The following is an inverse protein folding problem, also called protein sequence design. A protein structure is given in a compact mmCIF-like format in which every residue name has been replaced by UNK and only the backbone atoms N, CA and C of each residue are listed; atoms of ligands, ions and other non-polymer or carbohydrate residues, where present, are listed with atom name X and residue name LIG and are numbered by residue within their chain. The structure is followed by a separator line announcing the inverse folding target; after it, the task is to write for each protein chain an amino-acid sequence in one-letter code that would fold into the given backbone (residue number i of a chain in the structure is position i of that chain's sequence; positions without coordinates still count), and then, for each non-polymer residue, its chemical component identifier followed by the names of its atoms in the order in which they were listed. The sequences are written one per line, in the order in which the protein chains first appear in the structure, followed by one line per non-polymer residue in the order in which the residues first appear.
data_IF_411600491602
#
_entry.id   IF_411600491602
#
_cell.length_a   1.000
_cell.length_b   1.000
_cell.length_c   1.000
_cell.angle_alpha   90.00
_cell.angle_beta   90.00
_cell.angle_gamma   90.00
#
_symmetry.space_group_name_H-M   'P 1'
#
loop_
_entity.id
_entity.type
_entity.pdbx_description
1 polymer ?
#
# COMPACT_ATOMS: atom_id res chain seq x y z
N UNK A 1 -15.10 27.68 28.09
CA UNK A 1 -13.84 27.56 27.42
C UNK A 1 -12.59 26.63 27.12
N UNK A 2 -13.40 26.36 25.88
CA UNK A 2 -12.60 24.83 24.92
C UNK A 2 -11.24 25.65 25.19
N UNK A 3 -10.27 25.33 26.03
CA UNK A 3 -8.78 25.50 25.63
C UNK A 3 -8.35 24.57 24.09
N UNK A 4 -8.27 25.85 23.17
CA UNK A 4 -7.57 25.47 21.56
C UNK A 4 -6.07 24.84 22.18
N UNK A 5 -5.68 23.26 22.78
CA UNK A 5 -4.83 22.58 22.40
C UNK A 5 -3.82 23.04 21.06
N UNK A 6 -2.55 23.70 20.91
CA UNK A 6 -1.59 23.71 19.74
C UNK A 6 -1.68 22.30 19.39
N UNK A 7 -2.73 22.26 18.05
CA UNK A 7 -2.43 21.50 17.03
C UNK A 7 -1.08 21.17 16.91
N UNK A 8 -0.86 19.84 16.88
CA UNK A 8 0.86 19.84 16.23
C UNK A 8 0.94 19.25 14.52
N UNK A 9 1.54 20.15 14.10
CA UNK A 9 1.74 20.29 12.37
C UNK A 9 2.92 20.08 12.55
N UNK A 10 3.59 20.34 10.79
CA UNK A 10 4.28 20.29 9.94
C UNK A 10 5.09 21.95 10.30
N UNK A 11 4.00 22.78 10.67
CA UNK A 11 4.95 23.70 10.70
C UNK A 11 5.53 24.38 11.61
N UNK A 12 5.08 23.27 12.94
CA UNK A 12 5.46 23.46 14.08
C UNK A 12 6.50 23.38 14.47
N UNK A 13 7.21 22.01 13.75
CA UNK A 13 8.07 21.03 13.77
C UNK A 13 9.91 21.79 13.65
N UNK A 14 10.71 21.64 14.32
CA UNK A 14 11.87 21.85 13.59
C UNK A 14 12.21 21.54 12.60
N UNK A 15 13.32 22.45 11.60
CA UNK A 15 13.83 21.90 10.34
C UNK A 15 14.10 20.77 9.84
N UNK A 16 15.01 20.14 11.04
CA UNK A 16 15.58 18.81 10.83
C UNK A 16 14.59 17.93 10.75
N UNK A 17 13.30 17.68 11.58
CA UNK A 17 12.26 16.61 11.60
C UNK A 17 11.35 16.67 9.98
N UNK A 18 11.28 18.52 9.80
CA UNK A 18 10.57 18.32 8.45
C UNK A 18 11.59 17.90 7.33
N UNK A 19 12.72 18.34 7.14
CA UNK A 19 13.42 17.44 6.44
C UNK A 19 13.77 15.89 6.15
N UNK A 20 14.01 15.70 7.81
CA UNK A 20 13.02 14.25 7.99
C UNK A 20 12.13 13.33 6.67
N UNK A 21 11.09 14.20 7.87
CA UNK A 21 9.56 14.11 6.42
C UNK A 21 9.82 13.91 5.06
N UNK A 22 10.64 15.04 4.55
CA UNK A 22 10.55 14.63 3.10
C UNK A 22 11.56 13.71 2.85
N UNK A 23 12.64 13.55 3.38
CA UNK A 23 13.31 12.50 2.75
C UNK A 23 12.58 10.85 2.82
N UNK A 24 12.05 10.67 4.05
CA UNK A 24 11.50 9.44 4.49
C UNK A 24 10.11 9.55 3.00
N UNK A 25 9.28 10.20 3.31
CA UNK A 25 8.41 10.58 2.00
C UNK A 25 8.91 10.33 0.81
N UNK A 26 10.19 10.93 0.43
CA UNK A 26 10.42 10.70 -1.34
C UNK A 26 10.74 9.23 -1.30
N UNK A 27 11.82 8.85 -0.25
CA UNK A 27 12.47 7.18 -0.29
C UNK A 27 10.88 6.44 -0.73
N UNK A 28 10.11 6.71 0.12
CA UNK A 28 9.03 5.48 0.30
C UNK A 28 8.41 5.61 -1.39
N UNK A 29 8.05 6.77 -2.03
CA UNK A 29 7.43 7.14 -3.02
C UNK A 29 8.58 6.37 -4.35
N UNK A 30 9.62 6.04 -4.61
CA UNK A 30 10.69 5.10 -4.91
C UNK A 30 10.69 4.53 -4.72
N UNK A 31 10.53 3.57 -3.44
CA UNK A 31 10.20 2.34 -3.27
C UNK A 31 9.02 1.50 -3.42
N UNK A 32 7.99 2.32 -3.24
CA UNK A 32 6.62 1.64 -3.89
C UNK A 32 6.17 1.86 -5.61
N UNK A 33 6.83 2.81 -5.83
CA UNK A 33 6.59 3.02 -7.30
C UNK A 33 7.59 1.73 -7.68
N UNK A 34 8.69 1.05 -7.41
CA UNK A 34 9.25 0.42 -7.91
C UNK A 34 8.70 -1.13 -8.00
N UNK A 35 8.07 -0.86 -6.69
CA UNK A 35 7.19 -1.96 -6.43
C UNK A 35 6.10 -2.00 -6.94
N UNK A 36 5.29 -1.04 -7.66
CA UNK A 36 4.45 -1.30 -8.50
C UNK A 36 4.97 -1.33 -10.49
N UNK A 37 6.07 -0.71 -10.60
CA UNK A 37 6.64 -1.40 -11.64
C UNK A 37 6.82 -3.13 -11.82
N UNK A 38 7.47 -3.31 -10.92
CA UNK A 38 7.26 -4.70 -10.54
C UNK A 38 6.26 -5.71 -10.53
N UNK A 39 5.20 -5.89 -9.95
CA UNK A 39 3.91 -5.91 -10.22
C UNK A 39 3.37 -5.95 -11.07
N UNK A 40 3.28 -4.91 -11.83
CA UNK A 40 3.04 -4.67 -13.52
C UNK A 40 4.01 -5.10 -14.22
N UNK A 41 4.92 -5.35 -14.24
CA UNK A 41 5.76 -6.50 -14.75
C UNK A 41 5.55 -7.86 -15.17
N UNK A 42 5.08 -8.64 -13.71
CA UNK A 42 4.83 -9.85 -13.71
C UNK A 42 3.38 -10.01 -13.81
N UNK A 43 2.34 -9.29 -13.58
CA UNK A 43 1.01 -9.77 -13.61
C UNK A 43 0.43 -8.42 -14.87
N UNK A 44 0.74 -7.33 -15.62
CA UNK A 44 0.48 -6.46 -16.02
C UNK A 44 -0.80 -5.92 -15.27
N UNK A 45 -0.94 -6.54 -13.79
CA UNK A 45 -1.95 -5.33 -13.11
C UNK A 45 -3.49 -6.08 -13.76
N UNK A 46 -3.72 -6.91 -14.22
CA UNK A 46 -4.92 -7.87 -14.49
C UNK A 46 -5.43 -8.60 -13.71
N UNK A 47 -6.72 -8.90 -13.18
CA UNK A 47 -7.26 -10.32 -12.55
C UNK A 47 -6.42 -11.79 -13.00
N UNK A 48 -6.29 -11.87 -14.43
CA UNK A 48 -6.04 -13.35 -14.92
C UNK A 48 -4.10 -13.05 -14.66
N UNK A 49 -3.52 -12.13 -14.72
CA UNK A 49 -1.94 -11.87 -14.62
C UNK A 49 -1.65 -12.25 -13.28
N UNK A 50 -2.83 -11.72 -12.26
CA UNK A 50 -2.31 -11.85 -10.94
C UNK A 50 -2.99 -13.26 -10.54
N UNK A 51 -3.84 -13.99 -10.67
CA UNK A 51 -4.26 -15.22 -10.70
C UNK A 51 -2.84 -16.25 -11.64
N UNK A 52 -2.76 -16.04 -12.54
CA UNK A 52 -1.75 -17.28 -12.76
C UNK A 52 -0.14 -16.86 -12.09
N UNK A 53 0.00 -15.78 -11.29
CA UNK A 53 1.28 -15.84 -10.31
C UNK A 53 0.73 -16.22 -9.08
N UNK A 54 -0.54 -16.81 -9.17
CA UNK A 54 -0.45 -17.48 -7.51
C UNK A 54 -0.85 -19.14 -7.99
N UNK A 55 -2.00 -19.08 -8.70
CA UNK A 55 -2.24 -20.39 -8.50
C UNK A 55 -1.85 -21.07 -10.02
N UNK A 56 -0.76 -20.41 -10.95
CA UNK A 56 -0.09 -21.00 -11.97
C UNK A 56 -1.19 -20.81 -12.99
N UNK A 57 -0.39 -21.26 -14.54
CA UNK A 57 -0.67 -20.84 -15.37
C UNK A 57 -1.54 -22.25 -15.95
N UNK A 58 -2.57 -22.42 -17.15
CA UNK A 58 -2.99 -23.37 -17.70
C UNK A 58 -1.84 -23.82 -18.24
N UNK A 59 -2.17 -25.90 -18.24
CA UNK A 59 -1.24 -26.64 -18.97
C UNK A 59 -0.69 -26.30 -20.35
N UNK A 60 -2.08 -25.63 -20.86
CA UNK A 60 -1.43 -25.24 -22.53
C UNK A 60 -0.67 -23.99 -22.89
N UNK A 61 -0.28 -23.70 -21.64
CA UNK A 61 0.67 -22.25 -21.77
C UNK A 61 1.82 -22.68 -22.40
N UNK A 62 2.57 -22.02 -23.40
CA UNK A 62 3.77 -21.76 -23.67
C UNK A 62 4.94 -21.83 -22.70
N UNK A 63 5.91 -22.71 -22.98
CA UNK A 63 6.85 -23.24 -21.61
C UNK A 63 7.48 -21.54 -20.53
N UNK A 64 7.63 -20.48 -21.70
CA UNK A 64 8.02 -18.95 -21.56
C UNK A 64 6.90 -18.66 -20.21
N UNK A 65 5.87 -18.88 -20.61
CA UNK A 65 4.58 -18.19 -19.64
C UNK A 65 3.99 -19.27 -18.33
N UNK A 66 4.88 -20.44 -18.27
CA UNK A 66 4.49 -21.26 -17.50
C UNK A 66 4.85 -20.90 -16.09
N UNK A 67 4.04 -20.53 -15.31
CA UNK A 67 3.90 -20.18 -13.72
C UNK A 67 3.44 -21.69 -12.98
N UNK A 68 3.91 -22.25 -11.81
CA UNK A 68 3.65 -23.25 -11.14
C UNK A 68 2.74 -22.45 -9.30
N UNK A 69 2.31 -23.06 -9.54
CA UNK A 69 0.62 -23.08 -7.73
C UNK A 69 2.28 -22.05 -6.89
N UNK A 70 1.74 -21.08 -6.28
CA UNK A 70 2.33 -21.14 -5.02
C UNK A 70 2.27 -22.19 -3.77
N UNK A 71 3.74 -22.66 -3.19
CA UNK A 71 3.39 -22.98 -2.50
C UNK A 71 2.70 -22.91 -1.09
N UNK A 72 2.12 -23.58 0.25
CA UNK A 72 2.21 -23.35 1.05
C UNK A 72 3.25 -22.07 2.02
N UNK A 73 4.28 -22.44 2.07
CA UNK A 73 5.76 -21.83 2.65
C UNK A 73 6.03 -20.21 1.75
N UNK A 74 5.71 -20.70 0.48
CA UNK A 74 5.52 -19.15 -0.52
C UNK A 74 4.84 -17.96 0.05
N UNK A 75 3.32 -18.54 0.31
CA UNK A 75 1.84 -18.06 0.76
C UNK A 75 2.22 -17.02 2.12
N UNK A 76 2.88 -18.10 3.10
CA UNK A 76 3.11 -17.64 4.67
C UNK A 76 4.57 -16.48 4.57
N UNK A 77 5.46 -16.78 3.44
CA UNK A 77 6.55 -15.69 3.69
C UNK A 77 5.93 -14.32 2.80
N UNK A 78 5.52 -14.57 2.02
CA UNK A 78 5.09 -13.27 1.04
C UNK A 78 4.05 -12.63 2.32
N UNK A 79 2.93 -13.83 2.99
CA UNK A 79 2.14 -12.53 3.90
C UNK A 79 2.68 -12.18 4.77
N UNK A 80 3.89 -12.88 5.26
CA UNK A 80 4.67 -12.18 6.77
C UNK A 80 5.71 -10.84 6.47
N UNK A 81 6.48 -11.21 5.05
CA UNK A 81 6.75 -10.11 4.70
C UNK A 81 6.37 -9.04 3.95
N UNK A 82 5.45 -9.10 3.48
CA UNK A 82 4.95 -7.30 3.06
C UNK A 82 3.48 -7.26 3.89
N UNK A 83 3.41 -8.37 4.63
CA UNK A 83 2.30 -7.32 5.64
C UNK A 83 2.74 -6.38 6.70
N UNK A 84 4.08 -7.16 7.14
CA UNK A 84 4.67 -6.45 8.02
C UNK A 84 5.08 -5.16 7.46
N UNK A 85 5.79 -5.33 6.25
CA UNK A 85 6.30 -3.91 5.60
C UNK A 85 5.72 -2.86 5.13
N UNK A 86 4.49 -3.13 4.60
CA UNK A 86 3.51 -2.48 4.08
C UNK A 86 2.94 -1.84 5.18
N UNK A 87 2.36 -2.44 6.74
CA UNK A 87 2.09 -2.04 7.82
C UNK A 87 3.34 -0.54 8.02
N UNK A 88 4.03 -0.90 8.12
CA UNK A 88 5.03 0.15 8.23
C UNK A 88 5.26 1.61 7.57
N UNK A 89 5.04 0.93 5.92
CA UNK A 89 5.08 2.30 5.21
C UNK A 89 3.41 3.13 5.29
N UNK A 90 2.47 2.09 5.94
CA UNK A 90 0.85 2.97 6.16
C UNK A 90 1.29 3.81 7.42
N UNK A 91 2.32 3.35 8.65
CA UNK A 91 2.70 3.96 9.65
C UNK A 91 3.17 5.09 9.13
N UNK A 92 4.35 4.85 8.63
CA UNK A 92 5.46 6.50 8.34
C UNK A 92 4.43 7.43 7.51
N UNK A 93 3.73 6.80 6.55
CA UNK A 93 2.48 7.62 5.71
C UNK A 93 1.29 8.33 6.16
N UNK A 94 0.94 7.88 7.53
CA UNK A 94 -0.05 8.31 8.58
C UNK A 94 0.18 9.27 8.76
N UNK A 95 1.06 8.91 9.67
CA UNK A 95 1.89 10.05 10.90
C UNK A 95 2.63 10.85 10.05
N UNK A 96 2.89 11.66 8.81
CA UNK A 96 3.00 12.49 7.88
C UNK A 96 1.94 13.14 7.69
N UNK A 97 0.35 12.18 7.26
CA UNK A 97 -1.16 13.07 7.33
C UNK A 97 -1.31 13.46 8.44
N UNK A 98 -0.88 12.74 9.70
CA UNK A 98 -1.64 13.28 10.85
C UNK A 98 -0.89 14.67 10.97
N UNK A 99 0.22 14.69 11.11
CA UNK A 99 1.15 15.95 11.14
C UNK A 99 0.34 17.34 10.22
N UNK A 100 0.04 16.71 8.73
CA UNK A 100 -0.86 18.28 7.89
C UNK A 100 -1.84 18.69 8.63
N UNK A 101 -1.71 20.14 8.13
CA UNK A 101 -3.07 20.79 8.43
C UNK A 101 -4.35 21.08 7.61
N UNK A 102 -3.92 20.21 6.45
CA UNK A 102 -5.54 19.68 5.68
C UNK A 102 -5.29 18.39 5.48
N UNK A 103 -5.93 17.64 5.13
CA UNK A 103 -7.71 17.61 5.32
C UNK A 103 -7.59 17.72 6.77
N UNK A 104 -9.29 18.31 7.11
CA UNK A 104 -9.90 17.74 8.55
C UNK A 104 -9.63 16.87 9.14
N UNK A 105 -9.62 17.00 10.44
CA UNK A 105 -9.56 15.41 11.75
C UNK A 105 -10.16 14.32 11.01
N UNK A 106 -11.54 14.46 10.63
CA UNK A 106 -12.71 13.27 10.27
C UNK A 106 -11.78 12.45 9.00
N UNK A 107 -11.61 13.28 8.17
CA UNK A 107 -11.07 13.18 7.21
C UNK A 107 -9.72 12.42 7.07
N UNK A 108 -8.79 12.70 8.04
CA UNK A 108 -7.38 12.16 8.22
C UNK A 108 -7.84 11.04 8.95
N UNK A 109 -8.77 10.94 9.87
CA UNK A 109 -8.72 9.59 10.32
C UNK A 109 -9.57 8.59 9.24
N UNK A 110 -10.12 8.87 8.58
CA UNK A 110 -10.85 7.68 7.28
C UNK A 110 -9.53 7.30 6.67
N UNK A 111 -8.83 8.27 6.13
CA UNK A 111 -7.61 8.53 5.09
C UNK A 111 -6.19 7.67 5.73
N UNK A 112 -5.82 7.46 6.73
CA UNK A 112 -5.57 6.93 8.14
C UNK A 112 -5.47 5.48 8.43
N UNK A 113 -6.80 5.60 8.66
CA UNK A 113 -7.41 4.15 9.00
C UNK A 113 -7.77 3.26 7.41
N UNK A 114 -8.11 3.57 6.63
CA UNK A 114 -8.71 2.94 5.15
C UNK A 114 -7.43 1.93 5.10
N UNK A 115 -6.08 2.33 4.83
CA UNK A 115 -5.10 1.23 3.99
C UNK A 115 -4.72 0.23 5.10
N UNK A 116 -4.97 0.44 6.42
CA UNK A 116 -4.96 -1.02 7.18
C UNK A 116 -5.93 -1.84 7.05
N UNK A 117 -7.36 -1.54 6.23
CA UNK A 117 -8.48 -2.38 6.63
C UNK A 117 -8.21 -3.09 5.11
N UNK A 118 -7.78 -1.98 4.39
CA UNK A 118 -7.77 -2.45 2.37
C UNK A 118 -6.40 -3.17 2.37
N UNK A 119 -5.34 -3.21 3.36
CA UNK A 119 -3.98 -3.74 3.52
C UNK A 119 -4.93 -5.40 3.57
N UNK A 120 -5.87 -5.51 5.05
CA UNK A 120 -6.10 -6.62 5.74
C UNK A 120 -6.85 -7.53 4.15
N UNK A 121 -8.18 -6.73 3.79
CA UNK A 121 -8.90 -7.35 2.79
C UNK A 121 -8.27 -7.91 1.41
N UNK A 122 -6.50 -6.85 1.19
CA UNK A 122 -5.99 -7.96 0.07
C UNK A 122 -5.37 -8.83 0.40
N UNK A 123 -4.58 -9.04 1.51
CA UNK A 123 -3.74 -10.79 1.81
C UNK A 123 -5.10 -11.49 1.90
N UNK A 124 -6.63 -11.48 2.42
CA UNK A 124 -7.37 -11.99 2.61
C UNK A 124 -7.98 -12.08 1.02
N UNK A 125 -7.92 -11.53 0.10
CA UNK A 125 -8.51 -11.85 -0.98
C UNK A 125 -7.23 -12.74 -1.80
N UNK A 126 -5.81 -11.96 -1.43
CA UNK A 126 -4.81 -13.21 -2.25
C UNK A 126 -4.86 -14.62 -1.79
N UNK A 127 -5.12 -15.33 -0.65
CA UNK A 127 -5.58 -16.12 0.17
C UNK A 127 -6.80 -17.27 -0.60
N UNK A 128 -7.70 -16.30 -0.51
CA UNK A 128 -8.91 -16.77 -1.17
C UNK A 128 -9.00 -17.10 -2.83
N UNK A 129 -8.35 -16.44 -3.13
CA UNK A 129 -7.72 -16.73 -4.34
C UNK A 129 -6.96 -17.56 -4.75
N UNK A 130 -6.11 -18.28 -3.79
CA UNK A 130 -4.74 -19.21 -4.12
C UNK A 130 -5.74 -20.66 -3.63
N UNK A 131 -6.76 -20.59 -2.70
CA UNK A 131 -7.20 -21.87 -2.13
C UNK A 131 -8.53 -22.14 -2.60
N UNK A 132 -9.71 -21.06 -2.65
CA UNK A 132 -10.99 -21.09 -2.51
C UNK A 132 -11.17 -20.82 -4.26
N UNK A 133 -11.16 -19.49 -4.48
CA UNK A 133 -11.69 -19.08 -6.18
C UNK A 133 -10.78 -17.88 -6.55
N UNK A 134 -10.84 -18.27 -7.92
CA UNK A 134 -10.00 -17.31 -8.48
C UNK A 134 -11.13 -15.93 -8.90
N UNK A 135 -12.36 -15.79 -8.70
CA UNK A 135 -12.62 -14.48 -8.91
C UNK A 135 -12.47 -13.49 -7.85
N UNK A 136 -11.64 -14.04 -6.89
CA UNK A 136 -11.16 -13.35 -5.30
C UNK A 136 -9.93 -12.24 -6.19
N UNK A 137 -9.48 -12.42 -7.37
CA UNK A 137 -8.37 -11.81 -8.03
C UNK A 137 -8.81 -10.25 -8.44
N UNK A 138 -10.17 -10.27 -8.92
CA UNK A 138 -10.60 -8.90 -9.06
C UNK A 138 -10.63 -7.78 -7.34
N UNK A 139 -11.70 -8.88 -6.44
CA UNK A 139 -11.01 -8.10 -5.53
C UNK A 139 -9.48 -8.03 -4.83
N UNK A 140 -8.51 -8.46 -5.29
CA UNK A 140 -7.14 -8.60 -4.83
C UNK A 140 -6.94 -7.16 -5.29
N UNK A 141 -7.09 -7.08 -6.96
CA UNK A 141 -6.87 -5.75 -7.57
C UNK A 141 -7.16 -4.31 -7.19
N UNK A 142 -8.24 -5.12 -7.11
CA UNK A 142 -9.68 -3.36 -6.49
C UNK A 142 -8.47 -3.22 -5.23
N UNK A 143 -8.46 -3.49 -4.34
CA UNK A 143 -7.94 -3.51 -2.50
C UNK A 143 -6.81 -2.85 -3.41
N UNK A 144 -5.97 -3.65 -3.99
CA UNK A 144 -4.35 -2.99 -3.98
C UNK A 144 -4.19 -1.76 -4.80
N UNK A 145 -5.06 -1.93 -5.42
CA UNK A 145 -4.89 -0.23 -6.49
C UNK A 145 -5.61 1.34 -5.56
N UNK A 146 -6.52 0.47 -4.66
CA UNK A 146 -7.02 1.54 -3.57
C UNK A 146 -5.92 1.86 -3.04
N UNK A 147 -5.18 1.04 -2.20
CA UNK A 147 -3.48 1.33 -1.02
C UNK A 147 -2.74 2.09 -2.24
N UNK A 148 -2.67 1.56 -3.27
CA UNK A 148 -1.55 2.38 -3.82
C UNK A 148 -2.50 4.14 -3.83
N UNK A 149 -3.38 4.68 -4.51
CA UNK A 149 -4.15 5.76 -4.61
C UNK A 149 -4.05 6.36 -2.99
N UNK A 150 -4.36 5.26 -2.02
CA UNK A 150 -4.35 6.24 -1.04
C UNK A 150 -2.37 6.60 -0.44
N UNK A 151 -2.39 5.84 -0.92
CA UNK A 151 -0.39 5.52 -0.53
C UNK A 151 0.13 7.49 -1.41
N UNK A 152 -0.43 7.20 -2.51
CA UNK A 152 0.19 8.39 -3.49
C UNK A 152 -0.85 9.72 -2.66
N UNK A 153 -1.87 9.59 -2.70
CA UNK A 153 -2.65 10.66 -2.10
C UNK A 153 -1.89 11.12 -0.60
N UNK A 154 -1.38 10.31 0.44
CA UNK A 154 -0.85 10.41 1.79
C UNK A 154 0.50 11.49 1.14
N UNK A 155 1.10 11.04 0.40
CA UNK A 155 2.89 11.67 0.22
C UNK A 155 2.55 12.84 -0.63
N UNK A 156 1.56 12.88 -1.39
CA UNK A 156 1.16 13.93 -2.27
C UNK A 156 1.16 15.32 -0.92
N UNK A 157 0.15 14.94 -0.12
CA UNK A 157 -0.31 15.69 0.42
C UNK A 157 0.88 16.32 1.60
N UNK A 158 1.42 14.91 2.30
CA UNK A 158 2.82 15.97 2.82
C UNK A 158 4.03 16.68 2.18
N UNK A 159 3.91 15.94 1.39
CA UNK A 159 5.11 17.10 0.69
C UNK A 159 4.83 18.14 0.23
N UNK A 160 3.29 18.39 -0.36
CA UNK A 160 2.82 19.64 -0.17
C UNK A 160 2.63 20.75 0.94
N UNK A 161 2.34 19.49 2.00
CA UNK A 161 2.40 20.61 3.66
C UNK A 161 4.12 20.91 3.50
N UNK A 162 5.03 19.80 3.43
CA UNK A 162 6.21 20.48 3.56
C UNK A 162 6.68 21.19 2.95
N UNK A 163 6.53 21.56 1.79
CA UNK A 163 7.15 22.56 0.89
C UNK A 163 6.60 24.12 0.99
N UNK A 164 5.60 23.97 1.83
CA UNK A 164 5.04 25.67 2.50
C UNK A 164 6.42 26.10 3.68
#
# INVERSE_FOLDING_TARGET
MTSLEPRLTWGALPDSLRTLGRWITIVQVVGYTTSLAFVWHTTRLTPVGVEGQYRGTDPGATEAAMQFPKSLTQMLTLTHTHLLGMAVIFVLSGLGLALCSWPSDRWKRLLIAEPFVTLLVSFSAMWLMRYLDPRFSWLLVASSSLLALTFYLHSFLVLRELAR
#
